data_IF_575808140748
#
_entry.id   IF_575808140748
#
_cell.length_a   1.000
_cell.length_b   1.000
_cell.length_c   1.000
_cell.angle_alpha   90.00
_cell.angle_beta   90.00
_cell.angle_gamma   90.00
#
_symmetry.space_group_name_H-M   'P 1'
#
loop_
_entity.id
_entity.type
_entity.pdbx_description
1 polymer ?
#
# COMPACT_ATOMS: atom_id res chain seq x y z
N UNK A 1 -2.57 -15.38 -8.17
CA UNK A 1 -3.22 -14.47 -9.15
C UNK A 1 -3.90 -12.97 -8.93
N UNK A 2 -2.97 -12.75 -9.92
CA UNK A 2 -4.04 -10.87 -9.45
C UNK A 2 -5.51 -11.21 -10.56
N UNK A 3 -6.26 -10.38 -9.66
CA UNK A 3 -7.89 -10.13 -10.07
C UNK A 3 -7.87 -8.51 -10.91
N UNK A 4 -8.33 -7.53 -11.68
CA UNK A 4 -8.44 -6.91 -11.43
C UNK A 4 -9.34 -6.02 -10.83
N UNK A 5 -9.11 -4.65 -10.29
CA UNK A 5 -9.77 -3.96 -9.52
C UNK A 5 -10.96 -3.29 -9.96
N UNK A 6 -11.06 -3.29 -11.37
CA UNK A 6 -11.87 -2.14 -11.75
C UNK A 6 -13.09 -2.77 -11.74
N UNK A 7 -14.36 -1.92 -11.12
CA UNK A 7 -15.75 -2.10 -10.91
C UNK A 7 -15.64 -2.96 -10.02
N UNK A 8 -14.82 -3.16 -9.09
CA UNK A 8 -14.50 -3.86 -7.62
C UNK A 8 -14.74 -2.70 -6.53
N UNK A 9 -15.28 -3.44 -4.69
CA UNK A 9 -15.32 -2.21 -3.95
C UNK A 9 -13.21 -1.82 -4.14
N UNK A 10 -12.18 -2.50 -4.30
CA UNK A 10 -10.69 -2.48 -4.21
C UNK A 10 -10.17 -1.49 -5.11
N UNK A 11 -11.28 -0.84 -5.89
CA UNK A 11 -10.94 -0.04 -7.39
C UNK A 11 -10.33 1.64 -6.36
N UNK A 12 -9.57 1.81 -5.94
CA UNK A 12 -8.69 2.76 -5.38
C UNK A 12 -7.74 3.57 -6.53
N UNK A 13 -7.87 3.57 -7.85
CA UNK A 13 -7.01 3.91 -8.92
C UNK A 13 -6.85 5.22 -9.02
N UNK A 14 -8.66 5.99 -8.51
CA UNK A 14 -8.75 7.08 -7.98
C UNK A 14 -9.09 8.07 -6.91
N UNK A 15 -8.57 8.72 -5.90
CA UNK A 15 -9.03 9.10 -4.98
C UNK A 15 -10.49 9.06 -4.66
N UNK A 16 -10.86 8.35 -3.70
CA UNK A 16 -12.07 8.24 -2.77
C UNK A 16 -12.17 7.89 -1.58
N UNK A 17 -13.51 7.61 -1.14
CA UNK A 17 -13.60 7.64 0.07
C UNK A 17 -13.09 6.32 0.71
N UNK A 18 -12.84 5.67 1.85
CA UNK A 18 -12.62 4.51 2.07
C UNK A 18 -14.08 3.84 2.46
N UNK A 19 -14.55 4.48 3.34
CA UNK A 19 -16.12 4.10 3.87
C UNK A 19 -15.94 3.39 4.28
N UNK A 20 -17.60 2.14 4.34
CA UNK A 20 -17.15 0.98 4.92
C UNK A 20 -16.41 -0.18 4.19
N UNK A 21 -15.20 0.02 3.51
CA UNK A 21 -14.60 -0.71 2.38
C UNK A 21 -13.40 -1.49 3.48
N UNK A 22 -13.77 -2.94 3.39
CA UNK A 22 -12.69 -3.67 4.14
C UNK A 22 -11.70 -3.93 3.21
N UNK A 23 -10.52 -3.98 3.80
CA UNK A 23 -9.42 -4.05 3.31
C UNK A 23 -8.27 -5.04 4.13
N UNK A 24 -8.04 -6.11 3.83
CA UNK A 24 -6.66 -6.59 4.29
C UNK A 24 -6.26 -7.48 3.03
N UNK A 25 -5.83 -6.73 2.08
CA UNK A 25 -5.69 -6.87 0.78
C UNK A 25 -4.32 -6.22 0.29
N UNK A 26 -3.71 -7.61 -0.14
CA UNK A 26 -2.47 -6.95 -1.34
C UNK A 26 -2.49 -6.53 -2.58
N UNK A 27 -2.08 -4.94 -2.99
CA UNK A 27 -2.30 -4.75 -4.69
C UNK A 27 -1.24 -4.94 -5.21
N UNK A 28 -1.12 -5.63 -6.31
CA UNK A 28 -0.13 -5.71 -7.27
C UNK A 28 0.00 -5.09 -8.88
N UNK A 29 0.85 -5.23 -9.49
CA UNK A 29 0.76 -4.42 -10.81
C UNK A 29 0.68 -2.84 -10.59
N UNK A 30 1.36 -2.36 -9.78
CA UNK A 30 1.06 -1.06 -9.25
C UNK A 30 1.42 -0.37 -10.35
N UNK A 31 0.22 1.14 -10.64
CA UNK A 31 0.66 2.14 -11.88
C UNK A 31 1.84 2.83 -10.83
N UNK A 32 3.04 3.06 -12.01
CA UNK A 32 4.07 3.64 -11.77
C UNK A 32 4.11 5.48 -12.61
N UNK A 33 5.02 5.72 -12.07
CA UNK A 33 5.38 7.14 -12.83
C UNK A 33 6.61 6.69 -13.81
N UNK A 34 7.02 7.39 -14.45
CA UNK A 34 8.01 7.99 -15.32
C UNK A 34 9.32 7.56 -14.34
N UNK A 35 9.64 8.09 -12.74
CA UNK A 35 10.54 7.74 -12.15
C UNK A 35 10.05 6.40 -11.54
N UNK A 36 9.19 5.46 -12.29
CA UNK A 36 9.29 4.20 -11.57
C UNK A 36 8.48 3.97 -10.37
N UNK A 37 7.95 5.32 -9.88
CA UNK A 37 7.64 5.07 -8.38
C UNK A 37 5.88 4.71 -8.73
N UNK A 38 5.54 4.05 -7.38
CA UNK A 38 4.40 4.24 -7.05
C UNK A 38 4.23 4.91 -6.30
N UNK A 39 2.69 5.62 -5.53
CA UNK A 39 2.31 6.87 -4.99
C UNK A 39 0.91 6.10 -4.20
N UNK A 40 0.72 5.76 -2.81
CA UNK A 40 -0.68 5.52 -2.47
C UNK A 40 -0.36 7.06 -1.76
N UNK A 41 -1.93 7.90 -1.60
CA UNK A 41 -2.05 8.79 -0.94
C UNK A 41 -3.04 8.52 0.26
N UNK A 42 -3.16 8.97 0.85
CA UNK A 42 -4.57 8.80 2.20
C UNK A 42 -4.31 10.53 3.04
N UNK A 43 -5.69 10.97 2.76
CA UNK A 43 -6.25 12.21 2.82
C UNK A 43 -7.47 12.06 3.51
N UNK A 44 -6.84 12.86 4.80
CA UNK A 44 -8.00 14.05 5.51
C UNK A 44 -9.07 14.93 5.42
N UNK A 45 -9.83 15.23 4.62
CA UNK A 45 -10.82 16.33 4.18
C UNK A 45 -11.18 16.87 4.89
N UNK A 46 -10.92 16.81 5.73
CA UNK A 46 -11.86 17.76 7.30
C UNK A 46 -10.72 18.26 8.24
N UNK A 47 -9.05 17.58 8.09
CA UNK A 47 -7.84 18.05 8.62
C UNK A 47 -7.00 18.92 7.35
N UNK A 48 -7.79 18.77 6.20
CA UNK A 48 -6.83 19.40 4.86
C UNK A 48 -5.69 18.91 4.43
N UNK A 49 -5.28 17.80 5.33
CA UNK A 49 -3.92 17.13 5.61
C UNK A 49 -4.05 15.64 4.66
N UNK A 50 -2.84 15.14 3.98
CA UNK A 50 -2.84 14.29 3.48
C UNK A 50 -1.28 13.56 3.32
N UNK A 51 -1.14 12.08 3.66
CA UNK A 51 0.03 11.47 3.39
C UNK A 51 0.17 11.10 1.99
N UNK A 52 1.64 10.87 1.05
CA UNK A 52 2.11 10.40 0.13
C UNK A 52 3.11 9.18 0.50
N UNK A 53 2.92 7.87 0.38
CA UNK A 53 3.57 6.89 0.31
C UNK A 53 4.14 6.47 -0.63
N UNK A 54 4.97 6.74 -1.27
CA UNK A 54 6.13 6.26 -2.43
C UNK A 54 6.82 4.90 -2.63
N UNK A 55 7.19 4.44 -2.98
CA UNK A 55 7.57 3.30 -3.38
C UNK A 55 8.32 2.75 -4.42
N UNK A 56 9.88 2.69 -4.66
CA UNK A 56 10.94 2.36 -6.02
C UNK A 56 10.36 1.09 -6.46
N UNK A 57 10.97 0.58 -7.63
CA UNK A 57 10.39 -0.69 -8.87
C UNK A 57 10.59 -1.96 -7.77
N UNK A 58 11.35 -1.78 -6.58
CA UNK A 58 11.83 -2.65 -5.72
C UNK A 58 10.81 -3.31 -5.04
N UNK A 59 9.49 -2.79 -4.75
CA UNK A 59 8.23 -2.80 -4.28
C UNK A 59 7.47 -3.18 -5.14
N UNK A 60 7.18 -4.69 -5.33
CA UNK A 60 6.19 -5.13 -6.33
C UNK A 60 4.62 -4.61 -5.91
N UNK A 61 4.11 -4.44 -4.58
CA UNK A 61 2.98 -4.93 -3.58
C UNK A 61 2.78 -3.64 -2.79
N UNK A 62 1.84 -3.73 -2.69
CA UNK A 62 1.29 -2.70 -1.76
C UNK A 62 0.61 -3.64 -0.53
N UNK A 63 0.42 -3.79 0.94
CA UNK A 63 -0.77 -4.54 1.78
C UNK A 63 -1.38 -3.52 2.11
N UNK A 64 -2.58 -3.27 2.47
CA UNK A 64 -3.67 -1.98 3.26
C UNK A 64 -4.70 -2.84 4.05
N UNK A 65 -4.37 -2.70 4.89
CA UNK A 65 -5.42 -2.84 6.66
C UNK A 65 -6.14 -1.63 6.87
N UNK A 66 -7.47 -2.16 6.84
CA UNK A 66 -8.36 -1.23 6.98
C UNK A 66 -8.64 -1.49 9.06
N UNK A 67 -7.75 -1.68 9.78
CA UNK A 67 -7.57 -2.54 10.80
C UNK A 67 -8.91 -3.08 11.74
N UNK A 68 -9.94 -3.38 10.63
CA UNK A 68 -11.21 -4.18 11.08
C UNK A 68 -11.60 -5.45 12.35
N UNK A 69 -10.24 -5.89 12.31
CA UNK A 69 -9.91 -7.34 13.40
C UNK A 69 -8.39 -7.01 14.52
N UNK A 70 -8.33 -6.04 14.56
CA UNK A 70 -7.34 -5.75 15.52
C UNK A 70 -8.29 -6.60 17.40
N UNK A 71 -7.49 -6.51 18.15
CA UNK A 71 -8.11 -6.99 19.34
C UNK A 71 -9.04 -6.11 19.92
N UNK A 72 -8.65 -4.81 19.85
CA UNK A 72 -9.41 -3.99 20.71
C UNK A 72 -10.27 -3.34 20.20
N UNK A 73 -11.93 -3.40 20.34
CA UNK A 73 -13.02 -3.00 19.31
C UNK A 73 -13.15 -1.72 19.44
N UNK A 74 -12.60 -1.16 20.10
CA UNK A 74 -12.72 0.45 19.95
C UNK A 74 -11.77 1.09 19.17
N UNK A 75 -10.78 0.19 18.97
CA UNK A 75 -9.40 0.72 18.07
C UNK A 75 -9.52 -0.04 16.87
N UNK A 76 -11.09 -0.65 16.10
CA UNK A 76 -11.06 -0.89 15.35
C UNK A 76 -11.43 0.22 14.36
N UNK A 77 -10.88 0.08 12.72
CA UNK A 77 -11.21 1.27 11.93
C UNK A 77 -10.28 2.45 12.46
N UNK A 78 -9.62 2.46 13.22
CA UNK A 78 -9.08 3.68 13.81
C UNK A 78 -8.11 4.30 13.10
N UNK A 79 -7.23 3.41 11.88
CA UNK A 79 -6.18 3.49 11.38
C UNK A 79 -6.08 2.57 10.22
N UNK A 80 -5.34 2.80 9.30
CA UNK A 80 -5.15 2.30 7.95
C UNK A 80 -3.43 2.20 7.81
N UNK A 81 -2.91 1.01 7.59
CA UNK A 81 -1.82 0.60 7.52
C UNK A 81 -1.53 0.49 5.60
N UNK A 82 -0.61 0.68 5.44
CA UNK A 82 -0.02 0.69 3.97
C UNK A 82 1.05 0.18 3.82
N UNK A 83 1.52 -1.47 3.46
CA UNK A 83 2.83 -1.57 3.80
C UNK A 83 3.92 -2.13 2.22
N UNK A 84 4.41 -1.20 2.14
CA UNK A 84 5.47 -1.68 1.23
C UNK A 84 5.66 -3.21 0.91
N UNK A 85 5.64 -4.15 0.06
CA UNK A 85 5.89 -5.16 0.05
C UNK A 85 6.57 -5.76 -0.99
N UNK A 86 7.59 -7.05 -0.87
CA UNK A 86 8.36 -7.32 -2.20
C UNK A 86 7.46 -8.25 -2.86
N UNK A 87 7.27 -9.13 -2.19
CA UNK A 87 6.12 -10.63 -2.55
C UNK A 87 4.94 -10.11 -2.23
N UNK A 88 4.06 -11.33 -2.63
CA UNK A 88 2.62 -11.14 -2.29
C UNK A 88 2.61 -11.96 -0.90
N UNK A 89 1.29 -11.88 -0.25
CA UNK A 89 1.05 -12.94 1.23
C UNK A 89 1.30 -14.28 0.92
N UNK A 90 2.29 -15.20 1.28
CA UNK A 90 2.09 -16.24 1.43
C UNK A 90 2.89 -17.00 0.48
N UNK A 91 3.98 -15.95 0.19
CA UNK A 91 5.28 -15.94 -0.64
C UNK A 91 6.05 -17.46 -0.30
N UNK A 92 6.45 -17.70 0.94
CA UNK A 92 7.07 -18.55 1.27
C UNK A 92 6.70 -19.87 1.02
N UNK A 93 5.56 -20.01 0.99
CA UNK A 93 4.47 -21.60 0.64
C UNK A 93 5.14 -21.42 -1.12
N UNK A 94 4.24 -20.34 -1.94
CA UNK A 94 4.24 -19.90 -2.88
C UNK A 94 5.30 -19.99 -4.23
N UNK A 95 6.18 -19.52 -3.33
CA UNK A 95 7.79 -18.75 -4.17
C UNK A 95 7.36 -17.72 -5.14
N UNK A 96 6.10 -17.04 -4.74
CA UNK A 96 5.58 -16.20 -6.34
C UNK A 96 6.76 -14.90 -5.58
N UNK A 97 7.18 -14.19 -6.65
CA UNK A 97 8.35 -13.23 -6.42
C UNK A 97 9.23 -13.08 -5.13
N UNK A 98 9.67 -14.30 -4.48
CA UNK A 98 10.29 -14.38 -3.31
C UNK A 98 11.33 -14.11 -4.22
N UNK A 99 12.40 -12.97 -3.31
CA UNK A 99 13.61 -12.53 -3.36
C UNK A 99 14.32 -14.01 -2.58
N UNK A 100 15.46 -14.69 -3.13
CA UNK A 100 16.34 -15.47 -3.17
C UNK A 100 17.69 -14.59 -3.44
N UNK A 101 18.79 -14.78 -1.88
CA UNK A 101 19.97 -14.40 -2.04
C UNK A 101 21.39 -15.12 -1.95
N UNK A 102 22.13 -15.65 -2.62
CA UNK A 102 22.99 -16.74 -2.41
C UNK A 102 24.08 -15.66 -1.54
N UNK A 103 25.13 -16.17 -1.14
CA UNK A 103 26.02 -15.59 0.39
C UNK A 103 26.80 -14.96 -0.70
N UNK A 104 26.55 -13.24 0.20
CA UNK A 104 27.39 -12.70 -0.56
C UNK A 104 26.65 -11.55 -1.64
N UNK A 105 25.37 -11.96 -1.70
CA UNK A 105 24.43 -11.04 -2.43
C UNK A 105 23.94 -10.31 -1.76
N UNK A 106 23.48 -8.97 -2.05
CA UNK A 106 22.77 -8.04 -1.43
C UNK A 106 21.02 -7.34 -2.44
N UNK A 107 20.39 -6.78 -1.80
CA UNK A 107 19.76 -6.41 -2.45
C UNK A 107 19.14 -5.23 -1.57
N UNK A 108 18.79 -3.98 -2.29
CA UNK A 108 18.37 -2.78 -1.69
C UNK A 108 16.74 -2.52 -2.43
N UNK A 109 16.12 -1.63 -1.70
CA UNK A 109 14.82 -1.15 -2.24
C UNK A 109 14.75 0.44 -1.16
N UNK A 110 13.71 1.09 -1.81
CA UNK A 110 13.39 2.38 -1.14
C UNK A 110 11.87 2.85 -1.10
N UNK A 111 11.29 2.98 0.11
CA UNK A 111 10.31 3.83 0.26
C UNK A 111 10.05 5.35 0.85
N UNK A 112 8.91 5.80 1.07
CA UNK A 112 9.48 7.17 1.61
C UNK A 112 7.65 7.54 2.39
N UNK A 113 7.80 8.78 3.21
CA UNK A 113 6.67 9.06 3.66
C UNK A 113 6.35 10.62 3.04
N UNK A 114 5.64 11.42 2.66
CA UNK A 114 5.70 12.97 2.74
C UNK A 114 4.53 13.44 2.87
N UNK A 115 4.41 14.09 4.21
CA UNK A 115 3.12 14.75 4.22
C UNK A 115 2.86 15.71 4.23
N UNK A 116 1.72 16.28 3.20
CA UNK A 116 1.49 17.19 2.25
C UNK A 116 0.06 18.37 3.42
N UNK A 117 0.11 19.67 3.37
CA UNK A 117 -0.60 20.07 3.82
C UNK A 117 -1.15 21.52 2.66
N UNK A 118 -2.23 21.67 2.33
CA UNK A 118 -2.72 22.96 1.87
C UNK A 118 -2.12 24.00 2.87
N UNK A 119 -2.35 24.07 3.96
CA UNK A 119 -2.31 25.40 5.01
C UNK A 119 -0.16 25.47 5.23
N UNK A 120 0.13 24.59 4.50
CA UNK A 120 1.68 25.08 4.66
C UNK A 120 2.03 26.16 3.70
N UNK A 121 2.46 27.13 4.63
CA UNK A 121 2.79 28.67 4.19
C UNK A 121 4.47 28.19 3.93
#
# INVERSE_FOLDING_TARGET
>A
MLTPVEETPWDFLRLRRIGSTRMDTAFGELVRGDDRRAVAVLSDPVGDRSVRLWVDDGFRYLMVYTADQVGDPERRRQAVAVEPMTCPPDAFRTGTDLIELDPGESWQASWGLRPVSSKAG
#
